data_IF_860739457228
#
_entry.id   IF_860739457228
#
_cell.length_a   1.000
_cell.length_b   1.000
_cell.length_c   1.000
_cell.angle_alpha   90.00
_cell.angle_beta   90.00
_cell.angle_gamma   90.00
#
_symmetry.space_group_name_H-M   'P 1'
#
loop_
_entity.id
_entity.type
_entity.pdbx_description
1 polymer ?
#
# COMPACT_ATOMS: atom_id res chain seq x y z
N UNK A 1 26.95 -20.68 -57.34
CA UNK A 1 27.88 -21.29 -56.54
C UNK A 1 28.15 -20.87 -55.44
N UNK A 2 27.80 -21.52 -54.14
CA UNK A 2 28.58 -21.00 -52.35
C UNK A 2 26.86 -20.02 -51.89
N UNK A 3 26.21 -19.76 -51.35
CA UNK A 3 25.80 -20.75 -50.11
C UNK A 3 26.41 -20.37 -48.82
N UNK A 4 25.35 -19.79 -48.20
CA UNK A 4 25.68 -20.03 -46.24
C UNK A 4 26.00 -18.85 -45.85
N UNK A 5 24.88 -18.37 -44.78
CA UNK A 5 25.35 -16.96 -44.18
C UNK A 5 23.70 -16.60 -43.24
N UNK A 6 23.01 -18.02 -42.96
CA UNK A 6 21.62 -17.51 -41.96
C UNK A 6 22.40 -16.59 -40.11
N UNK A 7 21.78 -15.38 -40.59
CA UNK A 7 21.62 -15.01 -39.26
C UNK A 7 19.88 -13.93 -39.70
N UNK A 8 18.86 -14.73 -39.99
CA UNK A 8 17.51 -14.16 -39.79
C UNK A 8 17.06 -14.24 -39.08
N UNK A 9 17.01 -13.67 -37.83
CA UNK A 9 16.30 -13.74 -36.71
C UNK A 9 16.22 -13.09 -35.66
N UNK A 10 16.02 -11.86 -35.69
CA UNK A 10 15.77 -11.00 -34.66
C UNK A 10 14.29 -9.83 -34.95
N UNK A 11 13.89 -10.30 -36.03
CA UNK A 11 11.95 -9.24 -36.02
C UNK A 11 11.40 -10.44 -35.57
N UNK A 12 11.38 -11.44 -34.74
CA UNK A 12 10.62 -11.88 -34.59
C UNK A 12 10.73 -12.41 -32.61
N UNK A 13 10.21 -11.54 -32.30
CA UNK A 13 9.59 -11.61 -31.12
C UNK A 13 9.29 -10.38 -30.14
N UNK A 14 8.32 -9.26 -30.53
CA UNK A 14 7.66 -8.56 -30.22
C UNK A 14 6.10 -8.47 -29.94
N UNK A 15 5.81 -9.69 -30.11
CA UNK A 15 4.37 -10.12 -29.90
C UNK A 15 3.49 -9.28 -28.28
N UNK A 16 3.01 -8.44 -28.70
CA UNK A 16 1.65 -7.10 -28.27
C UNK A 16 1.05 -8.27 -27.06
N UNK A 17 1.02 -7.82 -25.96
CA UNK A 17 0.61 -7.81 -25.01
C UNK A 17 -0.36 -6.44 -24.05
N UNK A 18 -0.74 -6.02 -24.69
CA UNK A 18 -1.34 -4.63 -24.32
C UNK A 18 -2.48 -5.16 -23.38
N UNK A 19 -2.26 -5.52 -22.19
CA UNK A 19 -3.88 -5.88 -21.27
C UNK A 19 -4.69 -4.41 -21.44
N UNK A 20 -5.85 -4.26 -22.60
CA UNK A 20 -6.77 -3.66 -22.33
C UNK A 20 -8.09 -4.20 -21.25
N UNK A 21 -7.85 -4.50 -20.25
CA UNK A 21 -8.94 -4.73 -19.38
C UNK A 21 -10.16 -3.46 -19.14
N UNK A 22 -10.78 -4.15 -20.64
CA UNK A 22 -12.04 -3.35 -20.74
C UNK A 22 -13.11 -3.42 -19.59
N UNK A 23 -12.92 -2.73 -18.49
CA UNK A 23 -14.30 -2.65 -17.59
C UNK A 23 -15.07 -1.60 -17.88
N UNK A 24 -16.49 -2.18 -18.86
CA UNK A 24 -17.50 -0.70 -19.07
C UNK A 24 -17.65 0.12 -17.54
N UNK A 25 -17.63 0.89 -17.57
CA UNK A 25 -17.65 1.92 -16.41
C UNK A 25 -19.50 2.03 -16.69
N UNK A 26 -20.31 1.45 -15.43
CA UNK A 26 -21.65 2.00 -15.23
C UNK A 26 -21.29 3.31 -14.82
N UNK A 27 -21.79 4.60 -15.29
CA UNK A 27 -21.91 5.84 -15.50
C UNK A 27 -22.77 6.46 -13.66
N UNK A 28 -21.78 6.28 -12.69
CA UNK A 28 -21.95 6.93 -11.16
C UNK A 28 -21.20 8.10 -11.50
N UNK A 29 -21.89 9.01 -11.36
CA UNK A 29 -21.51 10.63 -10.57
C UNK A 29 -20.26 10.77 -10.41
N UNK A 30 -19.30 10.82 -11.51
CA UNK A 30 -18.62 11.79 -11.32
C UNK A 30 -16.41 12.12 -10.66
N UNK A 31 -16.97 10.96 -9.76
CA UNK A 31 -15.90 11.04 -9.11
C UNK A 31 -14.85 9.66 -9.88
N UNK A 32 -13.48 10.43 -9.92
CA UNK A 32 -12.42 9.43 -10.02
C UNK A 32 -12.51 7.79 -9.41
N UNK A 33 -12.04 6.52 -10.39
CA UNK A 33 -12.08 5.44 -9.82
C UNK A 33 -11.10 5.58 -8.46
N UNK A 34 -11.37 4.86 -7.48
CA UNK A 34 -10.24 4.13 -6.36
C UNK A 34 -9.23 3.75 -7.00
N UNK A 35 -8.15 4.21 -6.97
CA UNK A 35 -6.58 3.40 -7.24
C UNK A 35 -6.40 2.91 -5.99
N UNK A 36 -6.28 2.48 -4.87
CA UNK A 36 -5.86 1.51 -4.23
C UNK A 36 -6.57 1.94 -3.03
N UNK A 37 -7.00 0.33 -2.10
CA UNK A 37 -7.74 0.24 -0.93
C UNK A 37 -6.16 -1.11 0.06
N UNK A 38 -6.19 -0.54 1.09
CA UNK A 38 -5.48 -0.80 1.81
C UNK A 38 -6.50 -1.46 3.24
N UNK A 39 -6.72 -3.23 3.17
CA UNK A 39 -7.42 -3.59 3.90
C UNK A 39 -6.76 -4.35 4.87
N UNK A 40 -6.82 -3.95 6.48
CA UNK A 40 -6.13 -4.60 7.03
C UNK A 40 -7.13 -5.66 8.05
N UNK A 41 -6.68 -6.98 8.24
CA UNK A 41 -7.70 -7.82 9.23
C UNK A 41 -7.01 -8.05 10.32
N UNK A 42 -7.50 -7.32 11.20
CA UNK A 42 -7.18 -7.24 12.88
C UNK A 42 -8.08 -8.35 13.15
N UNK A 43 -7.92 -9.46 13.70
CA UNK A 43 -8.82 -9.88 14.64
C UNK A 43 -8.21 -9.57 16.04
N UNK A 44 -9.40 -9.09 16.78
CA UNK A 44 -8.97 -8.88 17.83
C UNK A 44 -8.83 -7.03 17.80
N UNK A 45 -8.19 -6.64 17.20
CA UNK A 45 -7.78 -5.34 17.17
C UNK A 45 -6.48 -5.06 17.97
N UNK A 46 -5.40 -3.70 17.24
CA UNK A 46 -4.22 -3.28 18.30
C UNK A 46 -5.64 -2.27 19.40
N UNK A 47 -4.61 -2.50 20.88
CA UNK A 47 -5.47 -1.76 21.36
C UNK A 47 -5.71 -0.09 20.98
N UNK A 48 -6.43 0.70 21.42
CA UNK A 48 -6.24 2.22 21.44
C UNK A 48 -5.08 2.68 22.18
N UNK A 49 -4.91 1.98 23.50
CA UNK A 49 -3.66 2.38 24.44
C UNK A 49 -2.44 2.15 23.94
N UNK A 50 -2.11 1.42 22.64
CA UNK A 50 -1.34 0.82 22.05
C UNK A 50 -0.73 1.22 20.49
N UNK A 51 -1.79 2.33 20.55
CA UNK A 51 -1.71 2.84 19.36
C UNK A 51 -1.75 4.45 18.83
N UNK A 52 -2.62 5.02 19.59
CA UNK A 52 -2.65 6.38 19.18
C UNK A 52 -3.24 6.99 21.03
N UNK A 53 -3.46 6.35 21.64
CA UNK A 53 -3.54 7.27 23.29
C UNK A 53 -2.99 6.57 23.92
N UNK A 54 -1.52 6.50 24.11
CA UNK A 54 -0.76 5.80 24.92
C UNK A 54 -0.90 6.82 25.77
N UNK A 55 -1.36 7.86 26.59
CA UNK A 55 -1.52 8.12 28.02
C UNK A 55 0.01 8.81 28.07
N UNK A 56 0.61 9.15 28.02
CA UNK A 56 2.08 9.09 28.21
C UNK A 56 2.40 9.99 29.57
N UNK A 57 1.42 10.45 30.03
CA UNK A 57 1.20 10.97 31.50
C UNK A 57 0.56 10.02 32.57
N UNK A 58 0.00 9.13 32.21
CA UNK A 58 -0.44 8.28 33.31
C UNK A 58 0.42 7.89 34.00
N UNK A 59 0.06 6.94 34.78
CA UNK A 59 0.78 5.94 36.09
C UNK A 59 1.31 4.52 34.99
N UNK A 60 2.55 4.28 35.24
CA UNK A 60 2.73 2.83 34.55
C UNK A 60 2.23 1.81 34.58
N UNK A 61 0.56 1.87 35.72
CA UNK A 61 -0.24 0.56 35.60
C UNK A 61 -1.59 0.81 34.63
N UNK A 62 -1.54 2.20 33.90
CA UNK A 62 -2.63 2.37 33.10
C UNK A 62 -2.14 2.67 31.54
N UNK A 63 -0.84 3.12 31.57
CA UNK A 63 -0.13 3.54 29.98
C UNK A 63 0.23 2.20 29.68
N UNK A 64 0.20 1.87 28.39
CA UNK A 64 0.62 0.92 27.77
C UNK A 64 2.57 0.68 27.90
N UNK A 65 2.44 -0.25 27.45
CA UNK A 65 4.61 -0.30 27.37
C UNK A 65 5.25 0.50 26.29
N UNK A 66 4.31 0.70 25.68
CA UNK A 66 5.03 1.31 23.60
C UNK A 66 5.15 2.98 24.24
N UNK A 67 6.28 3.69 23.47
CA UNK A 67 6.28 4.88 23.76
C UNK A 67 5.50 5.65 22.79
N UNK A 68 5.37 6.84 22.69
CA UNK A 68 4.70 7.85 21.82
C UNK A 68 5.81 8.55 20.90
N UNK A 69 6.03 8.24 20.01
CA UNK A 69 7.06 8.87 18.53
C UNK A 69 5.99 10.28 17.91
N UNK A 70 6.93 11.73 17.76
CA UNK A 70 6.04 12.21 17.09
C UNK A 70 5.92 12.04 15.32
N UNK A 71 4.51 12.70 14.95
CA UNK A 71 4.64 12.91 13.65
C UNK A 71 4.53 13.64 12.55
N UNK A 72 4.64 13.89 11.85
CA UNK A 72 4.74 14.96 10.55
C UNK A 72 3.53 15.97 10.83
N UNK A 73 1.99 15.59 11.52
CA UNK A 73 1.00 16.42 11.43
C UNK A 73 1.64 17.33 13.33
N UNK A 74 1.65 18.23 13.78
CA UNK A 74 1.33 18.80 14.84
C UNK A 74 0.64 18.66 15.97
N UNK A 75 1.26 18.26 16.78
CA UNK A 75 0.50 17.47 18.20
C UNK A 75 0.14 16.60 18.03
N UNK A 76 -0.04 15.56 16.58
CA UNK A 76 -0.50 14.15 16.72
C UNK A 76 1.20 13.31 17.07
N UNK A 77 0.57 12.39 18.34
CA UNK A 77 1.72 11.27 18.31
C UNK A 77 1.06 10.05 17.84
N UNK A 78 1.97 9.03 17.76
CA UNK A 78 1.68 7.68 17.58
C UNK A 78 2.61 6.38 18.65
N UNK A 79 2.13 5.27 18.48
CA UNK A 79 3.25 4.14 18.82
C UNK A 79 4.43 4.34 17.77
N UNK A 80 5.74 4.11 18.73
CA UNK A 80 6.72 3.76 17.90
C UNK A 80 6.71 2.84 17.22
N UNK A 81 6.02 1.51 17.19
CA UNK A 81 6.23 0.71 16.26
C UNK A 81 5.07 1.24 14.99
N UNK A 82 4.68 2.36 15.12
CA UNK A 82 3.71 2.24 13.88
C UNK A 82 4.51 2.77 12.65
N UNK A 83 4.53 2.59 11.38
CA UNK A 83 5.03 2.63 10.21
C UNK A 83 5.12 4.15 9.49
#
# INVERSE_FOLDING_TARGET
MQAAGLSLAWPILRSTNAFAAGNAVVAGSGQPPIRACIQIFYYGGPSHLDTYDLKPEAPSEVRGDFQPIPTTVPGLQVCEHLP
#
